data_IF_208772133138
#
_entry.id   IF_208772133138
#
_cell.length_a   1.000
_cell.length_b   1.000
_cell.length_c   1.000
_cell.angle_alpha   90.00
_cell.angle_beta   90.00
_cell.angle_gamma   90.00
#
_symmetry.space_group_name_H-M   'P 1'
#
loop_
_entity.id
_entity.type
_entity.pdbx_description
1 polymer ?
#
# COMPACT_ATOMS: atom_id res chain seq x y z
N UNK A 1 -15.35 26.35 -6.97
CA UNK A 1 -16.12 25.52 -6.49
C UNK A 1 -15.63 24.58 -5.82
N UNK A 2 -16.36 24.54 -4.24
CA UNK A 2 -15.82 23.63 -3.47
C UNK A 2 -15.98 21.81 -3.63
N UNK A 3 -15.24 21.61 -3.93
CA UNK A 3 -15.77 19.84 -4.48
C UNK A 3 -15.12 19.28 -2.41
N UNK A 4 -16.55 19.76 -1.75
CA UNK A 4 -16.20 19.12 -0.62
C UNK A 4 -16.59 17.30 -0.57
N UNK A 5 -15.22 16.37 -0.77
CA UNK A 5 -15.48 15.35 -0.37
C UNK A 5 -16.02 14.90 0.48
N UNK A 6 -17.47 14.43 0.59
CA UNK A 6 -17.94 13.53 1.46
C UNK A 6 -16.92 12.85 2.50
N UNK A 7 -16.92 12.90 3.67
CA UNK A 7 -15.90 12.11 4.42
C UNK A 7 -16.04 10.95 3.97
N UNK A 8 -14.99 10.32 3.76
CA UNK A 8 -14.68 8.23 3.30
C UNK A 8 -15.51 8.44 4.27
N UNK A 9 -16.69 6.97 4.61
CA UNK A 9 -16.98 6.66 5.22
C UNK A 9 -15.97 5.80 6.39
N UNK A 10 -14.89 5.52 6.10
CA UNK A 10 -13.58 5.28 7.16
C UNK A 10 -13.20 6.59 7.85
N UNK A 11 -13.65 8.06 7.62
CA UNK A 11 -12.78 9.26 8.28
C UNK A 11 -12.51 9.22 9.67
N UNK A 12 -13.64 8.36 10.18
CA UNK A 12 -13.28 8.10 12.28
C UNK A 12 -12.11 7.47 12.36
N UNK A 13 -11.78 6.77 11.36
CA UNK A 13 -10.23 5.96 11.76
C UNK A 13 -9.45 6.82 11.54
N UNK A 14 -9.34 7.83 10.73
CA UNK A 14 -7.95 8.54 10.35
C UNK A 14 -7.53 9.37 11.75
N UNK A 15 -8.13 9.66 12.51
CA UNK A 15 -7.52 10.50 14.04
C UNK A 15 -6.84 9.29 14.87
N UNK A 16 -7.21 8.12 14.89
CA UNK A 16 -7.03 7.23 15.53
C UNK A 16 -6.20 6.35 15.68
N UNK A 17 -4.94 5.85 16.46
CA UNK A 17 -4.01 4.53 15.95
C UNK A 17 -5.18 3.47 16.26
N UNK A 18 -5.56 2.45 15.05
CA UNK A 18 -6.14 1.25 15.18
C UNK A 18 -4.53 -0.12 15.54
N UNK A 19 -5.43 -0.90 16.61
CA UNK A 19 -4.47 -2.28 16.99
C UNK A 19 -5.23 -3.09 16.03
N UNK A 20 -4.64 -4.24 16.01
CA UNK A 20 -5.14 -5.46 14.93
C UNK A 20 -5.69 -6.33 16.42
N UNK A 21 -6.65 -6.88 16.87
CA UNK A 21 -6.93 -7.26 17.93
C UNK A 21 -6.82 -8.61 17.93
N UNK A 22 -6.77 -9.74 18.63
CA UNK A 22 -5.91 -11.25 18.12
C UNK A 22 -7.66 -12.19 17.48
N UNK A 23 -8.48 -11.48 18.10
CA UNK A 23 -9.78 -12.40 17.13
C UNK A 23 -10.26 -12.07 15.72
N UNK A 24 -8.96 -10.82 15.32
CA UNK A 24 -9.18 -10.63 13.87
C UNK A 24 -8.29 -11.07 13.11
N UNK A 25 -6.99 -11.48 13.62
CA UNK A 25 -5.70 -12.04 12.60
C UNK A 25 -5.77 -12.71 11.85
N UNK A 26 -7.17 -14.05 12.06
CA UNK A 26 -7.09 -15.44 11.54
C UNK A 26 -8.18 -14.16 10.44
N UNK A 27 -9.42 -14.13 10.44
CA UNK A 27 -9.74 -13.48 9.59
C UNK A 27 -9.24 -12.60 8.30
N UNK A 28 -8.50 -11.43 9.16
CA UNK A 28 -7.40 -11.03 7.95
C UNK A 28 -6.26 -11.70 7.47
N UNK A 29 -6.09 -12.65 7.83
CA UNK A 29 -5.72 -13.42 7.16
C UNK A 29 -5.56 -14.13 5.45
N UNK A 30 -7.32 -14.06 4.91
CA UNK A 30 -7.35 -14.46 4.18
C UNK A 30 -7.63 -13.53 3.28
N UNK A 31 -7.59 -13.82 1.97
CA UNK A 31 -7.57 -12.76 0.93
C UNK A 31 -9.05 -11.82 1.03
N UNK A 32 -8.64 -10.47 0.77
CA UNK A 32 -10.13 -9.48 0.80
C UNK A 32 -10.00 -9.39 -0.91
N UNK A 33 -10.97 -10.15 -1.61
CA UNK A 33 -11.33 -10.18 -2.90
C UNK A 33 -11.09 -11.13 -3.83
N UNK A 34 -11.14 -10.80 -5.47
CA UNK A 34 -10.93 -11.78 -6.18
C UNK A 34 -9.02 -12.24 -6.26
N UNK A 35 -9.02 -13.96 -6.23
CA UNK A 35 -7.43 -13.83 -6.40
C UNK A 35 -6.74 -14.39 -7.74
N UNK A 36 -5.89 -13.77 -8.22
CA UNK A 36 -5.13 -13.69 -9.31
C UNK A 36 -4.00 -14.26 -9.23
N UNK A 37 -3.33 -14.91 -10.11
CA UNK A 37 -2.20 -15.40 -10.14
C UNK A 37 -1.36 -15.24 -11.58
N UNK A 38 -0.07 -15.54 -11.57
CA UNK A 38 1.00 -15.66 -12.64
C UNK A 38 0.45 -14.82 -13.75
N UNK A 39 0.38 -15.54 -15.22
CA UNK A 39 -0.44 -15.18 -16.32
C UNK A 39 -1.34 -14.06 -16.52
N UNK A 40 -2.37 -14.40 -15.21
CA UNK A 40 -3.02 -13.53 -15.32
C UNK A 40 -3.33 -12.03 -14.81
N UNK A 41 -2.43 -12.10 -14.16
CA UNK A 41 -2.26 -10.28 -13.30
C UNK A 41 -2.12 -9.50 -14.26
N UNK A 42 -2.03 -9.08 -15.44
CA UNK A 42 -1.70 -8.20 -16.16
C UNK A 42 -2.97 -7.87 -16.73
N UNK A 43 -3.93 -8.70 -17.24
CA UNK A 43 -5.15 -8.86 -17.72
C UNK A 43 -6.24 -8.38 -16.45
N UNK A 44 -6.00 -9.04 -15.62
CA UNK A 44 -6.81 -8.64 -14.47
C UNK A 44 -6.73 -7.26 -14.13
N UNK A 45 -5.58 -7.00 -14.00
CA UNK A 45 -5.25 -5.60 -13.84
C UNK A 45 -5.77 -4.24 -15.01
N UNK A 46 -5.77 -4.66 -15.68
CA UNK A 46 -6.25 -4.16 -17.58
C UNK A 46 -5.61 -2.63 -17.35
N UNK A 47 -6.51 -1.51 -17.81
CA UNK A 47 -6.28 -0.15 -17.52
C UNK A 47 -6.51 0.22 -15.83
N UNK A 48 -7.34 -0.49 -15.34
CA UNK A 48 -6.76 0.15 -13.81
C UNK A 48 -5.86 1.35 -13.68
N UNK A 49 -6.58 2.47 -12.77
CA UNK A 49 -5.59 3.11 -11.99
C UNK A 49 -6.20 3.94 -10.74
N UNK A 50 -6.04 4.20 -9.86
CA UNK A 50 -4.61 4.19 -9.37
C UNK A 50 -4.86 2.44 -9.01
N UNK A 51 -3.38 1.64 -9.70
CA UNK A 51 -2.68 0.18 -9.13
C UNK A 51 -1.91 0.55 -7.98
N UNK A 52 -2.47 0.20 -6.64
CA UNK A 52 -1.21 0.01 -5.40
C UNK A 52 -0.77 -1.40 -5.38
N UNK A 53 0.29 -0.99 -5.14
CA UNK A 53 1.12 -2.68 -4.73
C UNK A 53 1.31 -2.11 -2.59
N UNK A 54 1.14 -3.17 -1.90
CA UNK A 54 1.80 -3.38 -0.94
C UNK A 54 2.46 -4.45 0.07
N UNK A 55 3.98 -4.45 0.08
CA UNK A 55 4.59 -4.91 0.02
C UNK A 55 6.02 -5.28 -1.06
N UNK A 56 7.12 -5.52 -1.02
CA UNK A 56 8.44 -5.20 -1.37
C UNK A 56 8.34 -6.41 -2.86
N UNK A 57 7.73 -7.92 -2.56
CA UNK A 57 7.60 -8.85 -3.50
C UNK A 57 6.31 -8.70 -4.27
N UNK A 58 5.86 -8.08 -3.99
CA UNK A 58 3.76 -7.38 -4.87
C UNK A 58 4.14 -6.40 -5.84
N UNK A 59 5.49 -5.51 -4.97
CA UNK A 59 5.70 -4.49 -5.92
C UNK A 59 6.69 -4.69 -7.41
N UNK A 60 7.75 -5.50 -6.70
CA UNK A 60 8.77 -5.74 -7.37
C UNK A 60 7.90 -6.99 -8.55
N UNK A 61 7.01 -7.75 -8.12
CA UNK A 61 6.61 -9.14 -9.38
C UNK A 61 5.85 -8.12 -10.49
N UNK A 62 5.39 -7.42 -10.36
CA UNK A 62 4.25 -6.31 -10.56
C UNK A 62 5.33 -5.40 -12.02
N UNK A 63 6.28 -4.83 -11.71
CA UNK A 63 7.40 -4.49 -12.07
C UNK A 63 8.28 -5.22 -13.03
N UNK A 64 8.29 -6.18 -12.55
CA UNK A 64 9.14 -7.14 -13.56
C UNK A 64 8.39 -7.66 -14.39
N UNK A 65 6.96 -7.30 -14.43
CA UNK A 65 5.72 -8.39 -15.44
C UNK A 65 5.71 -6.51 -16.48
N UNK A 66 6.45 -5.35 -16.41
CA UNK A 66 6.53 -4.47 -17.19
C UNK A 66 5.25 -2.94 -16.93
N UNK A 67 4.56 -3.42 -15.51
CA UNK A 67 3.45 -2.59 -15.39
C UNK A 67 3.89 -1.71 -14.05
N UNK A 68 4.29 -0.17 -13.89
CA UNK A 68 4.53 0.27 -12.78
C UNK A 68 2.83 0.80 -11.93
N UNK A 69 3.27 0.04 -10.48
CA UNK A 69 1.93 0.89 -9.64
C UNK A 69 2.06 2.32 -9.61
N UNK A 70 0.80 2.99 -9.57
CA UNK A 70 0.70 4.36 -9.22
C UNK A 70 0.98 4.80 -7.87
N UNK A 71 0.63 3.58 -6.64
CA UNK A 71 1.48 3.90 -5.51
C UNK A 71 1.93 2.43 -5.11
N UNK A 72 3.35 2.44 -4.63
CA UNK A 72 3.54 1.48 -3.76
C UNK A 72 3.62 1.66 -2.55
N UNK A 73 3.36 0.35 -1.46
CA UNK A 73 4.05 0.49 -0.22
C UNK A 73 4.78 -0.33 0.13
N UNK A 74 5.90 0.29 0.99
CA UNK A 74 7.05 -0.95 1.37
C UNK A 74 8.03 -0.59 2.34
N UNK A 75 8.27 -1.84 3.25
CA UNK A 75 8.76 -2.13 4.58
C UNK A 75 10.31 -2.15 4.21
N UNK A 76 10.91 -2.99 3.00
CA UNK A 76 12.11 -3.09 2.72
C UNK A 76 12.73 -4.06 4.29
N UNK A 77 11.59 -4.68 4.21
CA UNK A 77 11.76 -6.10 5.05
C UNK A 77 11.49 -7.24 4.76
N UNK A 78 12.20 -7.59 3.59
CA UNK A 78 12.10 -8.78 3.01
C UNK A 78 12.55 -10.20 3.79
N UNK A 79 12.54 -11.14 4.26
CA UNK A 79 12.07 -12.69 5.25
C UNK A 79 13.47 -12.44 5.55
N UNK A 80 14.71 -12.24 5.21
CA UNK A 80 16.17 -12.58 4.99
C UNK A 80 17.40 -11.79 4.50
N UNK A 81 17.51 -10.56 5.32
CA UNK A 81 19.18 -10.19 5.33
C UNK A 81 18.52 -8.72 3.64
N UNK A 82 18.94 -7.67 4.14
CA UNK A 82 18.27 -6.52 3.39
C UNK A 82 19.35 -7.03 2.03
N UNK A 83 18.73 -7.66 1.60
CA UNK A 83 19.31 -7.28 -0.27
C UNK A 83 19.67 -6.34 -0.74
N UNK A 84 20.83 -6.04 -1.05
CA UNK A 84 21.01 -4.33 -1.32
C UNK A 84 20.67 -4.29 -2.89
N UNK A 85 20.21 -5.37 -3.61
CA UNK A 85 20.28 -5.12 -5.20
C UNK A 85 18.24 -5.04 -5.11
N UNK A 86 17.69 -5.74 -4.15
CA UNK A 86 16.26 -5.70 -4.08
C UNK A 86 16.12 -4.14 -3.54
N UNK A 87 16.75 -3.67 -2.54
CA UNK A 87 16.15 -2.40 -2.09
C UNK A 87 16.81 -1.37 -3.43
N UNK A 88 17.31 -1.60 -3.64
CA UNK A 88 17.97 -0.52 -5.30
C UNK A 88 17.10 -0.76 -6.16
N UNK A 89 16.37 -1.72 -6.48
CA UNK A 89 15.17 -2.13 -7.58
C UNK A 89 13.84 -1.26 -6.75
N UNK A 90 13.71 -1.32 -5.21
CA UNK A 90 12.61 -1.17 -4.97
C UNK A 90 13.00 0.80 -4.85
N UNK A 91 13.85 1.23 -4.81
CA UNK A 91 14.52 2.68 -4.65
C UNK A 91 14.24 3.53 -6.32
N UNK A 92 14.24 2.66 -7.17
CA UNK A 92 13.95 3.06 -8.64
C UNK A 92 12.67 3.71 -9.08
N UNK A 93 12.06 2.96 -7.49
CA UNK A 93 10.37 2.57 -8.28
C UNK A 93 9.76 4.21 -7.50
N UNK A 94 9.01 4.54 -8.48
CA UNK A 94 8.06 6.29 -8.09
C UNK A 94 9.17 7.47 -8.00
N UNK A 95 8.18 8.61 -8.42
CA UNK A 95 8.93 9.49 -8.81
C UNK A 95 8.96 10.77 -7.46
N UNK A 96 7.84 10.52 -6.67
CA UNK A 96 7.65 10.86 -5.46
C UNK A 96 8.18 9.94 -4.02
N UNK A 97 8.32 10.28 -3.04
CA UNK A 97 8.51 9.46 -1.89
C UNK A 97 8.08 10.11 -0.83
N UNK A 98 7.36 9.02 -0.10
CA UNK A 98 6.58 9.64 1.63
C UNK A 98 7.14 8.69 2.09
N UNK A 99 7.00 8.77 3.38
CA UNK A 99 7.78 8.26 4.27
C UNK A 99 6.93 7.75 5.67
N UNK A 100 6.50 6.98 6.17
CA UNK A 100 5.80 6.55 7.45
C UNK A 100 6.42 5.72 8.54
N UNK A 101 6.04 5.89 10.21
CA UNK A 101 6.71 4.80 10.55
C UNK A 101 5.03 4.58 11.22
N UNK A 102 5.41 2.65 11.47
CA UNK A 102 3.78 2.46 11.33
C UNK A 102 4.37 0.89 12.23
N UNK A 103 4.17 1.37 13.48
CA UNK A 103 4.78 -0.03 14.09
C UNK A 103 3.57 -1.37 13.46
N UNK A 104 4.54 -2.66 14.48
CA UNK A 104 3.62 -3.79 14.05
C UNK A 104 2.41 -3.88 14.20
N UNK A 105 1.39 -4.57 13.81
CA UNK A 105 -0.22 -4.87 14.11
C UNK A 105 -1.07 -3.41 14.55
N UNK A 106 -0.56 -2.23 13.80
CA UNK A 106 -1.06 -0.96 13.86
C UNK A 106 -1.58 -0.62 12.52
N UNK A 107 -2.80 0.31 12.60
CA UNK A 107 -2.61 1.66 11.54
C UNK A 107 -2.53 2.78 12.06
N UNK A 108 -1.67 3.34 12.12
CA UNK A 108 -1.51 4.57 13.14
C UNK A 108 -2.03 6.15 11.80
N UNK A 109 -2.35 7.45 12.17
CA UNK A 109 -3.37 8.27 12.02
C UNK A 109 -2.23 8.69 10.79
N UNK A 110 -0.70 8.50 11.04
CA UNK A 110 0.03 9.32 10.18
C UNK A 110 0.35 8.49 8.78
N UNK A 111 0.21 6.84 9.18
CA UNK A 111 -0.06 6.29 8.02
C UNK A 111 -1.72 6.38 6.69
N UNK A 112 -2.73 7.11 7.92
CA UNK A 112 -3.69 6.86 7.18
C UNK A 112 -3.51 8.65 6.11
N UNK A 113 -2.52 9.41 7.19
CA UNK A 113 -2.63 10.75 6.25
C UNK A 113 -1.19 11.02 5.01
N UNK A 114 -0.27 10.48 5.21
CA UNK A 114 0.91 9.48 4.36
C UNK A 114 -0.19 9.04 2.85
N UNK A 115 -0.77 7.97 3.10
CA UNK A 115 -1.35 7.25 1.84
C UNK A 115 -2.22 8.39 1.19
N UNK A 116 -3.43 9.18 2.24
CA UNK A 116 -4.15 10.14 1.63
C UNK A 116 -3.56 11.16 0.55
N UNK A 117 -2.59 11.28 0.80
CA UNK A 117 -1.61 12.48 0.31
C UNK A 117 -0.71 11.42 -1.12
N UNK A 118 -0.54 10.08 -0.59
CA UNK A 118 -0.27 9.36 -1.56
C UNK A 118 -1.25 9.35 -3.28
N UNK A 119 -2.87 8.97 -2.57
CA UNK A 119 -3.72 9.17 -3.32
C UNK A 119 -4.39 10.35 -4.11
N UNK A 120 -3.69 11.74 -3.76
CA UNK A 120 -3.48 12.91 -4.03
C UNK A 120 -2.95 13.36 -5.19
N UNK A 121 -1.94 12.46 -5.43
CA UNK A 121 -0.36 12.48 -6.17
C UNK A 121 -0.61 12.14 -7.70
N UNK A 122 -0.55 13.21 -8.54
CA UNK A 122 -0.93 13.17 -9.66
C UNK A 122 0.68 12.42 -10.52
N UNK A 123 1.87 12.35 -9.95
CA UNK A 123 2.55 11.00 -9.67
C UNK A 123 3.04 9.75 -8.92
N UNK A 124 3.43 8.94 -9.49
CA UNK A 124 3.90 7.83 -8.81
C UNK A 124 4.46 8.15 -7.83
N UNK A 125 3.91 7.45 -6.67
CA UNK A 125 4.28 7.31 -5.53
C UNK A 125 5.01 6.48 -4.55
N UNK A 126 5.99 6.07 -4.27
CA UNK A 126 6.77 5.29 -3.26
C UNK A 126 6.80 5.81 -1.54
N UNK A 127 5.84 4.74 -0.73
CA UNK A 127 5.75 5.00 0.33
C UNK A 127 6.64 4.07 1.67
N UNK A 128 7.60 4.54 2.01
CA UNK A 128 8.27 3.73 2.42
C UNK A 128 7.97 3.64 4.08
N UNK A 129 8.00 2.54 4.71
CA UNK A 129 7.20 2.29 5.80
C UNK A 129 8.24 1.71 6.78
N UNK A 130 8.81 2.70 8.04
CA UNK A 130 9.38 1.97 9.28
C UNK A 130 8.68 1.39 10.09
N UNK A 131 8.25 -0.19 9.90
CA UNK A 131 7.25 -0.77 10.90
C UNK A 131 7.19 -2.00 9.85
N UNK A 132 5.29 -1.94 9.77
CA UNK A 132 4.92 -3.31 9.52
C UNK A 132 3.73 -2.38 8.18
N UNK A 133 3.80 -3.35 7.21
CA UNK A 133 2.62 -2.49 5.75
C UNK A 133 1.74 -3.02 5.21
N UNK A 134 1.72 -4.45 6.00
CA UNK A 134 0.28 -5.48 5.75
C UNK A 134 -1.09 -4.53 5.70
N UNK A 135 -0.95 -4.01 7.10
CA UNK A 135 -2.36 -3.41 7.60
C UNK A 135 -2.81 -2.58 6.64
N UNK A 136 -1.72 -1.72 6.22
CA UNK A 136 -1.80 -0.69 5.36
C UNK A 136 -2.54 -0.82 4.02
N UNK A 137 -2.63 -2.01 3.85
CA UNK A 137 -3.44 -2.51 2.47
C UNK A 137 -5.20 -2.18 2.96
N UNK A 138 -5.42 -2.07 4.13
CA UNK A 138 -6.93 -1.99 4.43
C UNK A 138 -7.26 -0.13 4.09
N UNK A 139 -6.13 0.37 4.84
CA UNK A 139 -6.27 1.56 4.27
C UNK A 139 -6.43 1.93 2.79
N UNK A 140 -5.21 1.80 1.47
CA UNK A 140 -5.50 1.58 0.23
C UNK A 140 -6.49 1.68 -0.02
N UNK A 141 -7.46 -0.09 0.71
CA UNK A 141 -8.63 0.05 -0.13
C UNK A 141 -9.72 0.63 0.30
N UNK A 142 -9.68 1.53 1.45
CA UNK A 142 -10.44 2.19 1.83
C UNK A 142 -10.63 3.44 1.51
N UNK A 143 -9.43 3.82 0.66
CA UNK A 143 -8.91 4.98 -0.10
C UNK A 143 -9.07 5.30 -1.53
N UNK A 144 -8.96 4.21 -1.82
CA UNK A 144 -9.46 4.05 -3.46
C UNK A 144 -9.90 4.36 -4.11
N UNK A 145 -10.48 5.05 -5.36
CA UNK A 145 -11.71 5.31 -5.71
C UNK A 145 -13.02 4.89 -6.54
#
# INVERSE_FOLDING_TARGET
>A
MSTGSSPSAFAEFADVTLRLPESLREYLRWPMGALTQGPSILPTIGRASPVVTVGDFCTLDLVARGRTPDICVVDFKTKRQADPELREALQRIGSKVLRVTNPPATITPDAWLVLSEAFKSDERVRVEVRGEEDLLALVCIALAP
#
